data_IF_917070127365
#
_entry.id   IF_917070127365
#
_cell.length_a   1.000
_cell.length_b   1.000
_cell.length_c   1.000
_cell.angle_alpha   90.00
_cell.angle_beta   90.00
_cell.angle_gamma   90.00
#
_symmetry.space_group_name_H-M   'P 1'
#
loop_
_entity.id
_entity.type
_entity.pdbx_description
1 polymer ?
#
# COMPACT_ATOMS: atom_id res chain seq x y z
N UNK A 1 -26.86 0.09 -18.18
CA UNK A 1 -27.87 0.38 -17.56
C UNK A 1 -27.59 1.63 -16.83
N UNK A 2 -27.81 2.99 -17.30
CA UNK A 2 -27.62 3.80 -16.12
C UNK A 2 -28.82 3.87 -15.08
N UNK A 3 -28.81 5.07 -13.73
CA UNK A 3 -29.32 4.49 -12.34
C UNK A 3 -30.67 5.02 -12.94
N UNK A 4 -31.04 6.21 -13.60
CA UNK A 4 -32.04 6.69 -14.13
C UNK A 4 -33.09 5.83 -15.13
N UNK A 5 -32.36 5.07 -15.76
CA UNK A 5 -32.90 4.05 -17.10
C UNK A 5 -33.30 2.66 -16.13
N UNK A 6 -32.88 2.56 -15.02
CA UNK A 6 -33.10 1.43 -14.37
C UNK A 6 -34.22 1.68 -13.39
N UNK A 7 -34.32 3.03 -12.55
CA UNK A 7 -35.55 3.46 -12.16
C UNK A 7 -36.56 3.56 -12.72
N UNK A 8 -36.24 3.71 -14.50
CA UNK A 8 -37.55 3.91 -15.19
C UNK A 8 -38.16 2.34 -15.70
N UNK A 9 -36.95 1.41 -15.31
CA UNK A 9 -37.31 -0.22 -15.91
C UNK A 9 -37.68 -1.00 -15.07
N UNK A 10 -37.56 -0.14 -13.46
CA UNK A 10 -38.97 -1.12 -12.28
C UNK A 10 -39.72 -0.41 -11.93
N UNK A 11 -40.33 0.93 -12.58
CA UNK A 11 -41.27 1.68 -12.65
C UNK A 11 -41.23 1.77 -10.81
N UNK A 12 -40.18 2.82 -10.83
CA UNK A 12 -39.80 3.71 -9.12
C UNK A 12 -39.57 5.20 -9.16
N UNK A 13 -39.85 5.86 -8.32
CA UNK A 13 -39.43 7.29 -8.49
C UNK A 13 -38.15 7.04 -7.96
N UNK A 14 -37.34 8.36 -8.41
CA UNK A 14 -36.21 8.80 -7.72
C UNK A 14 -36.11 8.56 -6.53
N UNK A 15 -36.94 9.09 -5.68
CA UNK A 15 -37.17 9.54 -3.87
C UNK A 15 -36.82 8.27 -3.65
N UNK A 16 -38.12 7.18 -3.65
CA UNK A 16 -38.06 6.18 -3.48
C UNK A 16 -36.95 4.85 -3.54
N UNK A 17 -36.22 5.04 -4.86
CA UNK A 17 -34.99 4.65 -5.30
C UNK A 17 -33.52 4.85 -3.92
N UNK A 18 -33.47 6.26 -3.95
CA UNK A 18 -32.73 6.69 -3.09
C UNK A 18 -32.85 6.60 -1.56
N UNK A 19 -34.66 6.63 -1.08
CA UNK A 19 -34.26 6.50 0.44
C UNK A 19 -33.70 4.46 0.57
N UNK A 20 -34.15 3.80 -0.78
CA UNK A 20 -33.56 2.21 -0.32
C UNK A 20 -32.16 2.10 -0.43
N UNK A 21 -31.43 2.93 -1.14
CA UNK A 21 -30.13 3.05 -1.50
C UNK A 21 -29.33 3.37 -0.09
N UNK A 22 -29.87 4.07 0.74
CA UNK A 22 -29.28 4.47 1.81
C UNK A 22 -29.85 3.52 2.92
N UNK A 23 -30.45 2.18 3.02
CA UNK A 23 -31.03 1.50 3.94
C UNK A 23 -29.23 0.19 3.70
N UNK A 24 -28.78 -0.30 5.31
CA UNK A 24 -27.98 -0.81 5.29
C UNK A 24 -28.06 -2.02 6.04
N UNK A 25 -28.29 -3.16 5.88
CA UNK A 25 -28.43 -4.82 6.33
C UNK A 25 -29.55 -5.37 6.11
N UNK A 26 -29.25 -6.79 6.32
CA UNK A 26 -29.37 -8.17 5.47
C UNK A 26 -30.73 -8.04 5.19
N UNK A 27 -32.16 -7.30 5.82
CA UNK A 27 -32.88 -7.59 5.83
C UNK A 27 -33.90 -6.18 5.84
N UNK A 28 -33.04 -5.17 6.06
CA UNK A 28 -33.27 -3.59 5.97
C UNK A 28 -33.74 -3.45 4.05
N UNK A 29 -34.99 -2.75 4.39
CA UNK A 29 -35.28 -2.65 2.87
C UNK A 29 -36.61 -3.55 2.20
N UNK A 30 -36.36 -4.65 2.89
CA UNK A 30 -37.34 -5.94 1.98
C UNK A 30 -38.75 -5.57 2.07
N UNK A 31 -39.12 -4.47 2.73
CA UNK A 31 -40.63 -4.31 2.64
C UNK A 31 -40.81 -2.80 1.52
N UNK A 32 -39.38 -2.40 0.82
CA UNK A 32 -39.54 -1.38 -0.05
C UNK A 32 -39.89 -1.35 -1.23
N UNK A 33 -41.09 -1.45 -2.08
CA UNK A 33 -41.24 -1.13 -3.11
C UNK A 33 -40.05 -1.72 -4.17
N UNK A 34 -38.93 -1.00 -4.09
CA UNK A 34 -37.95 -0.99 -4.71
C UNK A 34 -37.32 -2.16 -4.90
N UNK A 35 -37.42 -2.91 -3.77
CA UNK A 35 -36.87 -4.51 -3.64
C UNK A 35 -37.35 -5.02 -4.19
N UNK A 36 -38.64 -5.24 -4.27
CA UNK A 36 -39.26 -6.44 -5.15
C UNK A 36 -39.60 -6.17 -6.61
N UNK A 37 -39.50 -5.08 -6.51
CA UNK A 37 -39.25 -4.20 -8.52
C UNK A 37 -38.04 -4.82 -9.14
N UNK A 38 -36.84 -4.08 -8.38
CA UNK A 38 -35.76 -4.73 -8.65
C UNK A 38 -35.16 -6.39 -8.67
N UNK A 39 -35.88 -6.95 -7.83
CA UNK A 39 -35.56 -8.62 -7.20
C UNK A 39 -36.54 -9.12 -8.89
N UNK A 40 -37.84 -8.50 -9.19
CA UNK A 40 -38.44 -8.99 -10.51
C UNK A 40 -37.62 -9.02 -11.93
N UNK A 41 -37.02 -7.74 -11.80
CA UNK A 41 -35.94 -7.16 -13.11
C UNK A 41 -35.10 -8.50 -13.45
N UNK A 42 -34.18 -8.47 -11.74
CA UNK A 42 -33.39 -9.23 -12.32
C UNK A 42 -33.60 -10.78 -12.41
N UNK A 43 -34.63 -11.25 -11.77
CA UNK A 43 -34.88 -12.40 -12.15
C UNK A 43 -35.22 -12.78 -13.55
N UNK A 44 -36.03 -12.06 -14.17
CA UNK A 44 -36.60 -11.66 -15.17
C UNK A 44 -35.26 -11.89 -16.72
N UNK A 45 -33.98 -10.94 -16.23
CA UNK A 45 -32.72 -10.99 -17.15
C UNK A 45 -31.91 -12.38 -16.80
N UNK A 46 -32.35 -12.95 -15.89
CA UNK A 46 -31.43 -14.17 -15.09
C UNK A 46 -32.08 -15.26 -16.23
N UNK A 47 -33.77 -15.43 -16.18
CA UNK A 47 -34.44 -16.24 -16.83
C UNK A 47 -34.20 -16.06 -18.39
N UNK A 48 -33.67 -14.73 -18.98
CA UNK A 48 -33.22 -14.57 -20.46
C UNK A 48 -31.55 -15.09 -20.40
N UNK A 49 -31.10 -15.26 -19.92
CA UNK A 49 -29.65 -15.93 -20.09
C UNK A 49 -28.72 -15.10 -19.74
N UNK A 50 -29.44 -13.93 -19.41
CA UNK A 50 -28.30 -12.53 -19.05
C UNK A 50 -28.05 -12.34 -17.75
N UNK A 51 -27.11 -13.06 -17.05
CA UNK A 51 -26.42 -12.97 -15.84
C UNK A 51 -25.36 -11.45 -15.62
N UNK A 52 -26.57 -11.05 -14.59
CA UNK A 52 -26.15 -10.09 -13.99
C UNK A 52 -25.08 -9.63 -13.11
N UNK A 53 -23.72 -9.81 -13.53
CA UNK A 53 -22.64 -10.05 -12.42
C UNK A 53 -22.40 -8.94 -11.38
N UNK A 54 -22.44 -8.28 -10.42
CA UNK A 54 -22.13 -7.94 -9.84
C UNK A 54 -21.13 -6.54 -10.29
N UNK A 55 -20.94 -5.59 -10.50
CA UNK A 55 -20.25 -5.04 -11.73
C UNK A 55 -18.74 -5.24 -10.96
N UNK A 56 -17.80 -6.08 -11.23
CA UNK A 56 -16.65 -6.89 -10.96
C UNK A 56 -15.80 -5.43 -11.78
N UNK A 57 -15.42 -4.14 -11.24
CA UNK A 57 -14.85 -2.88 -11.51
C UNK A 57 -14.10 -3.53 -12.95
N UNK A 58 -14.12 -2.55 -14.02
CA UNK A 58 -13.86 -3.01 -14.83
C UNK A 58 -12.16 -2.95 -14.81
N UNK A 59 -11.67 -4.08 -15.16
CA UNK A 59 -10.41 -3.56 -15.21
C UNK A 59 -9.78 -2.88 -16.01
N UNK A 60 -9.27 -1.54 -15.06
CA UNK A 60 -8.30 -0.40 -16.51
C UNK A 60 -8.11 -1.05 -17.40
N UNK A 61 -8.29 -0.04 -18.27
CA UNK A 61 -8.24 -0.72 -19.54
C UNK A 61 -6.53 -1.00 -19.93
N UNK A 62 -6.19 -1.88 -20.84
CA UNK A 62 -4.84 -2.15 -21.41
C UNK A 62 -3.59 -0.76 -21.08
N UNK A 63 -3.15 -0.92 -20.09
CA UNK A 63 -2.26 0.11 -19.63
C UNK A 63 -1.00 -0.19 -21.16
N UNK A 64 -0.30 0.84 -21.74
CA UNK A 64 0.61 1.09 -22.56
C UNK A 64 1.69 -0.31 -21.87
N UNK A 65 2.33 -1.29 -22.68
CA UNK A 65 3.34 -2.46 -22.44
C UNK A 65 4.55 -1.50 -21.68
N UNK A 66 4.50 -0.06 -22.06
CA UNK A 66 5.77 0.65 -21.44
C UNK A 66 5.20 0.99 -20.23
N UNK A 67 4.56 1.07 -19.11
CA UNK A 67 3.86 1.69 -17.75
C UNK A 67 3.39 0.49 -17.26
N UNK A 68 3.95 -0.60 -17.66
CA UNK A 68 3.58 -1.93 -17.15
C UNK A 68 5.00 -1.98 -15.64
N UNK A 69 4.75 -1.62 -14.48
CA UNK A 69 5.75 -2.49 -13.31
C UNK A 69 6.39 -3.28 -14.01
N UNK A 70 7.66 -3.49 -14.07
CA UNK A 70 8.65 -4.52 -14.52
C UNK A 70 8.53 -5.39 -13.47
N UNK A 71 9.17 -6.86 -13.57
CA UNK A 71 9.02 -7.88 -12.84
C UNK A 71 10.24 -7.64 -12.00
N UNK A 72 10.41 -8.14 -10.47
CA UNK A 72 11.70 -8.40 -10.12
C UNK A 72 12.24 -9.70 -9.64
N UNK A 73 11.45 -10.49 -10.32
CA UNK A 73 11.73 -11.86 -9.70
C UNK A 73 13.58 -12.51 -10.16
N UNK A 74 14.14 -11.77 -11.16
CA UNK A 74 15.24 -12.04 -11.81
C UNK A 74 16.98 -11.73 -11.06
N UNK A 75 16.09 -10.30 -10.19
CA UNK A 75 16.87 -9.85 -9.31
C UNK A 75 17.28 -10.18 -8.11
N UNK A 76 18.67 -10.65 -7.61
CA UNK A 76 18.87 -11.21 -5.90
C UNK A 76 19.94 -9.81 -5.66
N UNK A 77 19.45 -9.55 -4.30
CA UNK A 77 20.04 -8.62 -3.18
C UNK A 77 21.48 -9.63 -2.35
N UNK A 78 22.27 -9.41 -2.01
CA UNK A 78 23.24 -9.66 -1.33
C UNK A 78 22.22 -9.79 0.35
N UNK A 79 22.34 -10.79 1.42
CA UNK A 79 21.82 -10.93 2.18
C UNK A 79 19.95 -11.58 2.19
N UNK A 80 19.10 -11.34 0.75
CA UNK A 80 18.39 -11.68 0.61
C UNK A 80 17.68 -12.68 0.70
N UNK A 81 17.96 -13.66 0.76
CA UNK A 81 17.91 -15.19 1.12
C UNK A 81 17.61 -15.50 2.69
N UNK A 82 18.56 -14.49 3.40
CA UNK A 82 18.13 -14.98 5.18
C UNK A 82 17.42 -13.63 5.39
N UNK A 83 16.84 -13.10 4.82
CA UNK A 83 16.14 -11.39 5.10
C UNK A 83 17.15 -10.79 6.30
N UNK A 84 17.85 -10.62 5.50
CA UNK A 84 19.64 -9.57 6.14
C UNK A 84 19.65 -8.40 5.31
N UNK A 85 18.95 -8.26 4.05
CA UNK A 85 19.27 -7.16 3.62
C UNK A 85 19.48 -5.86 4.40
N UNK A 86 21.00 -5.09 3.96
CA UNK A 86 21.39 -3.49 5.09
C UNK A 86 20.00 -3.04 3.73
N UNK A 87 19.58 -1.85 5.03
CA UNK A 87 18.37 -0.60 4.77
C UNK A 87 19.27 0.49 5.09
N UNK A 88 19.21 1.27 3.42
CA UNK A 88 20.12 2.17 3.54
C UNK A 88 18.69 3.08 3.15
N UNK A 89 17.68 3.24 3.20
CA UNK A 89 16.63 4.38 3.08
C UNK A 89 15.73 4.68 4.12
N UNK A 90 16.01 6.09 4.52
CA UNK A 90 15.35 6.02 5.96
C UNK A 90 13.38 5.68 5.50
N UNK A 91 12.98 5.75 6.75
CA UNK A 91 11.13 5.53 7.16
C UNK A 91 10.41 6.29 5.79
N UNK A 92 10.82 7.97 6.09
CA UNK A 92 10.50 8.67 4.82
C UNK A 92 10.82 8.16 3.31
N UNK A 93 12.22 8.04 3.00
CA UNK A 93 11.88 7.85 2.02
C UNK A 93 11.62 6.49 0.94
N UNK A 94 11.13 5.76 1.62
CA UNK A 94 10.58 4.28 1.74
C UNK A 94 9.00 4.60 1.29
N UNK A 95 8.75 5.81 2.47
CA UNK A 95 7.30 6.39 2.04
C UNK A 95 7.35 7.18 1.07
N UNK A 96 8.08 7.83 0.96
CA UNK A 96 8.56 8.88 -0.89
C UNK A 96 8.20 7.90 -1.69
N UNK A 97 9.05 6.72 -1.75
CA UNK A 97 8.87 5.70 -2.96
C UNK A 97 7.79 5.16 -3.06
N UNK A 98 7.30 4.48 -1.95
CA UNK A 98 5.53 3.85 -1.71
C UNK A 98 4.38 4.66 -2.28
N UNK A 99 4.65 6.32 -2.21
CA UNK A 99 3.60 7.02 -2.32
C UNK A 99 3.50 7.12 -4.28
N UNK A 100 5.25 7.29 -4.97
CA UNK A 100 5.21 7.57 -5.77
C UNK A 100 5.02 6.13 -6.72
N UNK A 101 5.35 5.06 -6.27
CA UNK A 101 4.77 3.58 -6.82
C UNK A 101 3.10 4.01 -7.07
N UNK A 102 2.46 4.02 -6.08
CA UNK A 102 1.19 4.26 -6.11
C UNK A 102 0.08 4.91 -6.85
N UNK A 103 1.14 5.97 -7.42
CA UNK A 103 0.74 7.19 -9.15
C UNK A 103 0.76 6.55 -9.97
N UNK A 104 1.68 5.25 -10.10
CA UNK A 104 1.86 4.65 -11.47
C UNK A 104 0.57 4.30 -11.94
N UNK A 105 0.13 4.29 -13.08
CA UNK A 105 -1.15 3.54 -13.59
C UNK A 105 -1.20 2.19 -13.50
N UNK A 106 -2.15 2.00 -13.57
CA UNK A 106 -2.37 0.43 -13.30
C UNK A 106 -1.79 -0.13 -11.87
N UNK A 107 -0.82 0.43 -11.06
CA UNK A 107 -0.27 -0.37 -9.79
C UNK A 107 -1.46 -0.30 -8.41
N UNK A 108 -2.00 -1.33 -8.31
CA UNK A 108 -3.22 -1.07 -6.67
C UNK A 108 -2.12 -1.08 -5.52
N UNK A 109 -2.84 -1.00 -4.31
CA UNK A 109 -2.02 -1.25 -3.17
C UNK A 109 -1.68 -2.94 -3.00
N UNK A 110 -3.11 -3.69 -3.12
CA UNK A 110 -2.92 -4.81 -2.80
C UNK A 110 -1.89 -5.51 -4.18
N UNK A 111 -1.08 -5.13 -5.17
CA UNK A 111 -0.14 -5.31 -5.96
C UNK A 111 0.69 -5.55 -5.43
N UNK A 112 1.16 -3.89 -4.53
CA UNK A 112 2.48 -3.88 -3.74
C UNK A 112 2.80 -4.87 -2.55
N UNK A 113 1.49 -4.76 -1.61
CA UNK A 113 1.31 -5.42 -0.97
C UNK A 113 1.74 -7.25 -1.04
N UNK A 114 1.52 -7.55 -2.02
CA UNK A 114 1.91 -8.81 -2.69
C UNK A 114 3.59 -8.77 -2.80
N UNK A 115 4.03 -8.14 -3.52
CA UNK A 115 5.45 -7.65 -3.70
C UNK A 115 6.08 -7.72 -2.52
N UNK A 116 5.74 -6.94 -1.54
CA UNK A 116 6.30 -6.67 -0.63
C UNK A 116 6.51 -7.65 0.38
N UNK A 117 5.29 -8.69 0.63
CA UNK A 117 5.20 -10.16 0.93
C UNK A 117 5.63 -10.95 -0.04
N UNK A 118 6.34 -10.79 -1.03
CA UNK A 118 7.12 -11.81 -1.57
C UNK A 118 9.14 -11.69 -1.26
N UNK A 119 9.19 -10.33 -0.29
CA UNK A 119 10.87 -10.15 -0.19
C UNK A 119 10.91 -10.93 1.14
N UNK A 120 10.21 -11.64 1.57
CA UNK A 120 10.57 -12.38 2.74
C UNK A 120 10.52 -13.91 2.51
N UNK A 121 11.46 -14.61 2.73
CA UNK A 121 12.05 -16.14 2.57
C UNK A 121 12.33 -17.04 3.46
N UNK A 122 12.65 -16.62 4.65
CA UNK A 122 12.74 -17.30 6.29
C UNK A 122 11.81 -17.29 6.95
N UNK A 123 10.80 -15.68 7.16
CA UNK A 123 9.57 -15.89 7.90
C UNK A 123 8.60 -15.08 7.26
N UNK A 124 6.98 -15.89 6.57
CA UNK A 124 6.36 -15.53 5.71
C UNK A 124 6.01 -13.92 6.43
N UNK A 125 6.43 -13.57 5.59
CA UNK A 125 5.53 -11.83 6.25
C UNK A 125 4.17 -11.34 5.45
N UNK A 126 2.88 -11.79 5.99
CA UNK A 126 1.65 -10.66 5.42
C UNK A 126 1.45 -9.50 5.40
N UNK A 127 1.93 -8.93 4.98
CA UNK A 127 1.90 -6.93 5.38
C UNK A 127 0.52 -6.44 5.00
N UNK A 128 -0.72 -5.95 5.60
CA UNK A 128 -1.98 -6.05 5.44
C UNK A 128 -2.01 -4.57 5.09
N UNK A 129 -3.49 -3.64 4.07
CA UNK A 129 -3.70 -2.65 4.23
C UNK A 129 -3.70 -1.43 5.19
N UNK A 130 -4.28 -1.95 6.25
CA UNK A 130 -3.84 -1.46 7.69
C UNK A 130 -2.24 -0.87 8.19
N UNK A 131 -1.44 -1.88 7.75
CA UNK A 131 -0.16 -1.99 8.20
C UNK A 131 0.51 -0.52 7.16
N UNK A 132 -0.09 -1.09 6.21
CA UNK A 132 0.63 0.21 5.26
C UNK A 132 0.11 1.66 5.08
N UNK A 133 -1.00 1.83 5.53
CA UNK A 133 -1.57 3.05 6.05
C UNK A 133 -1.06 3.64 7.17
N UNK A 134 -1.13 2.50 7.98
CA UNK A 134 -0.44 3.58 9.35
C UNK A 134 1.55 3.39 9.30
N UNK A 135 1.91 3.10 8.43
CA UNK A 135 3.25 2.76 7.95
C UNK A 135 3.25 4.77 7.31
N UNK A 136 2.64 4.72 6.34
CA UNK A 136 2.48 6.17 5.12
C UNK A 136 1.66 7.06 6.01
N UNK A 137 0.84 6.84 7.44
CA UNK A 137 0.89 8.18 7.91
C UNK A 137 1.79 9.03 8.98
N UNK A 138 2.62 7.79 9.39
CA UNK A 138 4.24 8.43 10.13
C UNK A 138 4.70 9.31 9.64
N UNK A 139 5.64 10.07 10.09
CA UNK A 139 6.84 10.80 9.51
C UNK A 139 7.70 10.90 10.63
N UNK A 140 9.17 10.99 10.15
CA UNK A 140 10.44 10.75 10.43
C UNK A 140 11.16 9.48 10.36
N UNK A 141 12.59 9.62 10.15
CA UNK A 141 13.95 8.49 9.42
C UNK A 141 13.47 7.06 10.11
N UNK A 142 13.15 6.99 11.70
CA UNK A 142 12.61 5.32 11.99
C UNK A 142 11.26 5.25 12.48
N UNK A 143 10.36 6.41 12.05
CA UNK A 143 8.95 5.92 12.35
C UNK A 143 8.03 4.85 11.69
N UNK A 144 8.55 4.07 12.12
CA UNK A 144 7.71 2.18 11.66
C UNK A 144 9.17 1.83 11.12
N UNK A 145 10.28 1.60 11.08
CA UNK A 145 11.47 0.99 11.00
C UNK A 145 11.19 -0.72 11.39
N UNK A 146 10.93 -1.32 12.59
CA UNK A 146 10.36 -2.44 12.72
C UNK A 146 9.38 -2.87 12.00
N UNK A 147 8.61 -2.04 11.08
CA UNK A 147 7.00 -2.75 9.90
C UNK A 147 7.47 -3.50 9.06
N UNK A 148 6.84 -5.25 8.81
CA UNK A 148 7.48 -5.35 7.80
C UNK A 148 7.02 -4.99 6.25
N UNK A 149 6.28 -4.04 6.74
CA UNK A 149 6.05 -2.95 4.92
C UNK A 149 7.41 -1.89 5.00
N UNK A 150 8.35 -1.67 6.07
CA UNK A 150 9.40 -1.03 5.53
C UNK A 150 10.67 -2.18 5.06
N UNK A 151 10.61 -2.88 5.65
CA UNK A 151 12.25 -3.70 5.21
C UNK A 151 11.72 -4.70 3.70
N UNK A 152 10.39 -4.79 3.81
CA UNK A 152 9.97 -5.74 2.25
C UNK A 152 9.66 -4.33 1.29
N UNK A 153 9.13 -3.13 1.47
CA UNK A 153 9.11 -2.18 0.50
C UNK A 153 10.78 -1.52 0.18
N UNK A 154 11.54 -1.70 1.29
CA UNK A 154 12.63 -1.17 0.15
C UNK A 154 13.59 -2.34 -0.22
N UNK A 155 13.42 -3.65 -0.28
CA UNK A 155 14.26 -4.71 -0.71
C UNK A 155 13.39 -4.65 -2.20
N UNK A 156 12.24 -4.66 -2.55
CA UNK A 156 11.26 -5.04 -3.67
C UNK A 156 11.86 -3.22 -4.23
N UNK A 157 11.74 -2.29 -4.23
CA UNK A 157 12.20 -1.13 -4.61
C UNK A 157 13.85 -0.84 -4.77
N UNK A 158 14.51 -1.66 -4.10
CA UNK A 158 16.00 -1.69 -4.47
C UNK A 158 16.07 -2.84 -6.06
N UNK A 159 15.62 -4.12 -5.83
CA UNK A 159 15.62 -4.68 -6.84
C UNK A 159 14.87 -3.96 -8.03
N UNK A 160 13.60 -3.32 -8.50
CA UNK A 160 13.24 -2.39 -9.23
C UNK A 160 14.56 -1.61 -9.78
N UNK A 161 15.17 -0.62 -8.79
CA UNK A 161 15.53 0.21 -9.01
C UNK A 161 17.02 -0.59 -9.85
N UNK A 162 17.25 -1.48 -9.68
CA UNK A 162 18.11 -2.53 -10.66
C UNK A 162 17.81 -3.09 -11.94
N UNK A 163 16.13 -3.15 -11.54
CA UNK A 163 15.77 -4.16 -12.97
C UNK A 163 15.87 -2.71 -14.03
N UNK A 164 15.56 -1.23 -13.65
CA UNK A 164 15.13 -0.48 -14.16
C UNK A 164 16.84 0.50 -14.52
N UNK A 165 17.87 -0.30 -14.10
CA UNK A 165 19.07 0.66 -14.23
C UNK A 165 19.33 1.78 -13.93
N UNK A 166 18.94 1.96 -12.95
CA UNK A 166 18.42 3.38 -12.26
C UNK A 166 20.22 3.87 -11.11
N UNK A 167 20.82 4.69 -11.12
CA UNK A 167 21.80 4.65 -10.20
C UNK A 167 21.46 4.67 -8.79
N UNK A 168 22.42 4.92 -7.55
CA UNK A 168 21.65 4.74 -6.53
C UNK A 168 21.76 6.67 -6.38
N UNK A 169 21.05 7.28 -5.84
CA UNK A 169 20.52 8.32 -5.36
C UNK A 169 22.08 8.54 -4.68
N UNK A 170 21.84 10.21 -4.24
CA UNK A 170 23.00 10.70 -3.58
C UNK A 170 22.67 10.55 -2.35
N UNK A 171 21.33 10.84 -1.61
CA UNK A 171 21.10 10.24 -0.15
C UNK A 171 21.31 8.86 -0.28
N UNK A 172 21.09 8.18 -0.87
CA UNK A 172 21.70 6.52 -0.87
C UNK A 172 23.48 6.11 -0.43
N UNK A 173 23.71 7.50 -1.35
CA UNK A 173 25.32 6.89 -1.41
C UNK A 173 26.11 7.82 0.31
N UNK A 174 25.27 8.94 0.66
CA UNK A 174 25.45 8.95 1.69
C UNK A 174 24.68 8.21 3.18
N UNK A 175 23.93 7.86 2.71
CA UNK A 175 23.05 6.87 3.90
C UNK A 175 24.36 5.62 4.31
N UNK A 176 25.19 5.32 3.18
CA UNK A 176 25.79 4.29 3.31
C UNK A 176 27.30 4.50 4.04
N UNK A 177 27.84 5.92 3.75
CA UNK A 177 28.88 6.27 4.81
C UNK A 177 28.54 6.63 5.91
N UNK A 178 27.20 6.98 6.21
CA UNK A 178 26.38 7.18 7.90
C UNK A 178 26.42 5.92 8.69
N UNK A 179 25.79 5.21 7.99
CA UNK A 179 25.47 3.58 8.47
C UNK A 179 26.54 2.43 8.51
N UNK A 180 27.32 2.57 7.50
CA UNK A 180 28.25 1.47 7.25
C UNK A 180 27.64 0.24 7.12
N UNK A 181 27.96 -0.84 7.10
CA UNK A 181 27.42 -2.43 6.11
C UNK A 181 26.56 -2.51 6.75
N UNK A 182 25.91 -2.04 8.19
CA UNK A 182 24.77 -2.30 8.67
C UNK A 182 23.30 -1.85 8.23
N UNK A 183 23.59 -0.68 8.08
CA UNK A 183 22.12 0.27 7.14
C UNK A 183 21.54 0.77 8.51
N UNK A 184 20.55 1.44 8.52
CA UNK A 184 18.93 1.48 9.49
C UNK A 184 18.93 -0.24 10.13
N UNK A 185 18.26 0.31 11.38
CA UNK A 185 18.20 -0.42 12.53
C UNK A 185 16.83 -1.08 12.05
N UNK A 186 16.53 -2.14 11.97
CA UNK A 186 15.00 -2.62 11.34
C UNK A 186 14.63 -3.59 12.32
N UNK A 187 15.29 -3.77 13.70
CA UNK A 187 14.87 -4.35 14.80
C UNK A 187 14.23 -3.56 15.77
N UNK A 188 15.05 -2.54 16.53
CA UNK A 188 14.36 -2.13 17.60
C UNK A 188 13.59 -0.31 17.00
N UNK A 189 12.89 -0.24 18.17
CA UNK A 189 12.04 1.15 18.10
C UNK A 189 12.68 2.33 18.38
N UNK A 190 13.32 3.34 17.48
CA UNK A 190 14.03 4.21 17.99
C UNK A 190 13.11 5.33 18.17
N UNK A 191 11.96 5.12 19.76
CA UNK A 191 11.36 6.00 19.98
C UNK A 191 11.43 6.58 21.13
N UNK A 192 12.63 6.07 22.15
CA UNK A 192 13.13 6.36 23.26
C UNK A 192 14.51 6.52 23.31
N UNK A 193 14.94 7.55 23.60
CA UNK A 193 16.40 7.26 24.30
C UNK A 193 17.01 7.87 25.29
N UNK A 194 17.80 6.98 26.14
CA UNK A 194 18.37 7.14 27.33
C UNK A 194 19.81 8.04 26.98
N UNK A 195 20.13 9.46 27.80
CA UNK A 195 21.13 10.01 27.67
C UNK A 195 21.44 10.56 29.00
N UNK A 196 22.29 11.36 29.42
CA UNK A 196 22.87 11.76 30.39
C UNK A 196 22.04 12.98 30.48
N UNK A 197 21.73 13.62 32.13
CA UNK A 197 20.90 14.74 32.39
C UNK A 197 21.16 16.08 31.66
N UNK A 198 22.31 16.31 31.43
CA UNK A 198 22.44 17.88 30.74
C UNK A 198 22.56 17.35 29.39
N UNK A 199 22.27 16.23 28.61
CA UNK A 199 22.12 15.95 27.20
C UNK A 199 21.02 15.97 26.62
N UNK A 200 20.31 16.59 25.50
CA UNK A 200 19.58 16.16 24.77
C UNK A 200 19.58 15.29 23.63
N UNK A 201 19.20 13.94 23.21
CA UNK A 201 19.38 13.38 21.76
C UNK A 201 18.15 14.26 20.85
N UNK A 202 18.94 14.07 19.60
CA UNK A 202 18.28 14.88 18.41
C UNK A 202 19.10 13.75 17.87
N UNK A 203 17.72 13.84 16.53
CA UNK A 203 17.58 12.72 15.03
C UNK A 203 17.97 13.35 13.90
N UNK A 204 18.71 13.35 13.37
CA UNK A 204 18.99 13.55 11.80
C UNK A 204 18.43 13.49 10.62
N UNK A 205 18.64 13.88 9.44
CA UNK A 205 17.93 13.34 8.21
C UNK A 205 18.02 12.47 7.23
N UNK A 206 19.34 11.52 8.35
CA UNK A 206 20.07 10.62 7.83
C UNK A 206 19.12 9.35 8.89
N UNK A 207 18.74 9.29 9.98
CA UNK A 207 18.77 8.32 11.55
C UNK A 207 19.74 8.22 11.94
N UNK A 208 20.64 9.38 12.23
CA UNK A 208 21.95 9.01 12.72
C UNK A 208 21.49 9.90 14.00
N UNK A 209 21.66 9.43 15.31
CA UNK A 209 20.88 9.71 16.67
C UNK A 209 22.56 10.41 17.17
N UNK A 210 22.51 11.89 17.72
CA UNK A 210 23.37 12.73 18.40
C UNK A 210 22.93 13.15 19.82
N UNK A 211 23.32 13.13 20.46
CA UNK A 211 23.44 13.83 21.76
C UNK A 211 24.06 15.28 21.99
N UNK A 212 23.56 16.15 22.67
CA UNK A 212 24.09 17.80 22.84
C UNK A 212 23.56 17.88 23.93
N UNK A 213 24.85 18.33 24.66
CA UNK A 213 24.54 18.91 25.74
C UNK A 213 23.72 20.14 25.46
N UNK A 214 22.97 20.37 27.11
CA UNK A 214 22.15 21.79 26.97
C UNK A 214 23.08 22.75 27.80
N UNK A 215 22.70 24.05 26.49
CA UNK A 215 22.91 25.02 27.32
C UNK A 215 22.66 25.59 28.02
#
# INVERSE_FOLDING_TARGET
MKVGEFQKAINVTPNAYSRFMGQNGPHKGMESSVYLSAWAFFKKREMKGIKTMPNKKAKAGAANDKDAVPSVDDVELEGEKEDKVPVYDTCDEVRRKINAHLKKPGVTQAALLRNIAAQYHTVPKKPQSTQLSAFRSKKGPYAGNTSAVFYGAYVYFEKLRIKEGKPKSKKRQEMEKVHAEGGLDTKHRHEWFTCIGNERPSIDKYGKVSFFEKL
#
